data_IF_633161511805
#
_entry.id   IF_633161511805
#
_cell.length_a   1.000
_cell.length_b   1.000
_cell.length_c   1.000
_cell.angle_alpha   90.00
_cell.angle_beta   90.00
_cell.angle_gamma   90.00
#
_symmetry.space_group_name_H-M   'P 1'
#
loop_
_entity.id
_entity.type
_entity.pdbx_description
1 polymer ?
#
# COMPACT_ATOMS: atom_id res chain seq x y z
N UNK A 1 -10.21 10.58 8.88
CA UNK A 1 -9.98 10.14 10.42
C UNK A 1 -8.80 10.00 10.89
N UNK A 2 -7.81 8.66 10.51
CA UNK A 2 -7.06 7.80 11.68
C UNK A 2 -7.92 6.81 11.94
N UNK A 3 -8.93 6.54 12.15
CA UNK A 3 -9.85 5.28 12.43
C UNK A 3 -9.65 4.69 11.93
N UNK A 4 -9.15 3.35 12.38
CA UNK A 4 -9.33 2.08 12.17
C UNK A 4 -10.88 1.04 11.85
N UNK A 5 -11.03 0.65 11.02
CA UNK A 5 -12.16 -0.07 10.66
C UNK A 5 -11.56 -1.67 10.08
N UNK A 6 -12.54 -2.75 9.96
CA UNK A 6 -12.84 -3.82 9.15
C UNK A 6 -12.16 -3.60 7.69
N UNK A 7 -11.72 -4.31 6.97
CA UNK A 7 -11.69 -4.39 5.44
C UNK A 7 -13.28 -4.08 4.94
N UNK A 8 -14.11 -3.08 4.04
CA UNK A 8 -15.05 -3.41 3.63
C UNK A 8 -15.11 -4.34 1.94
N UNK A 9 -15.97 -4.87 1.69
CA UNK A 9 -15.98 -5.33 -0.09
C UNK A 9 -15.67 -4.20 -0.71
N UNK A 10 -15.22 -3.99 -1.95
CA UNK A 10 -14.28 -3.26 -3.02
C UNK A 10 -15.52 -2.78 -4.01
N UNK A 11 -15.59 -1.70 -5.09
CA UNK A 11 -14.14 -0.90 -5.04
C UNK A 11 -13.83 -0.36 -3.69
N UNK A 12 -12.36 -0.03 -3.73
CA UNK A 12 -11.11 0.47 -2.90
C UNK A 12 -11.07 1.81 -3.42
N UNK A 13 -11.16 2.71 -2.25
CA UNK A 13 -10.26 3.75 -2.45
C UNK A 13 -9.66 4.04 -1.12
N UNK A 14 -9.07 3.02 -0.76
CA UNK A 14 -8.96 2.59 0.98
C UNK A 14 -7.15 2.17 0.96
N UNK A 15 -7.04 2.65 2.35
CA UNK A 15 -5.61 2.54 3.25
C UNK A 15 -5.65 1.35 4.21
N UNK A 16 -5.14 0.46 4.00
CA UNK A 16 -5.02 -1.21 4.82
C UNK A 16 -3.72 -0.40 5.35
N UNK A 17 -3.76 -0.82 6.55
CA UNK A 17 -2.52 -1.66 7.56
C UNK A 17 -1.90 -2.64 7.47
N UNK A 18 -0.43 -2.86 6.98
CA UNK A 18 -0.07 -4.34 7.12
C UNK A 18 1.06 -4.11 7.96
N UNK A 19 1.01 -4.71 9.45
CA UNK A 19 2.12 -4.72 10.52
C UNK A 19 3.18 -5.52 9.65
N UNK A 20 3.51 -6.16 9.13
CA UNK A 20 4.75 -7.01 8.85
C UNK A 20 5.43 -6.84 7.28
N UNK A 21 4.69 -5.75 6.76
CA UNK A 21 5.17 -4.98 5.69
C UNK A 21 4.04 -4.93 4.67
N UNK A 22 4.32 -4.48 3.53
CA UNK A 22 3.30 -4.52 1.91
C UNK A 22 3.27 -5.75 1.59
N UNK A 23 3.08 -6.70 0.92
CA UNK A 23 3.11 -7.81 0.53
C UNK A 23 1.75 -8.53 -0.35
N UNK A 24 1.59 -6.95 -1.24
CA UNK A 24 0.35 -7.22 -2.39
C UNK A 24 0.39 -8.32 -3.55
N UNK A 25 -0.32 -9.13 -4.16
CA UNK A 25 -0.46 -10.07 -4.92
C UNK A 25 -1.19 -9.43 -5.85
N UNK A 26 -1.63 -9.25 -6.89
CA UNK A 26 -2.29 -8.86 -7.98
C UNK A 26 -2.32 -9.71 -9.09
N UNK A 27 -3.38 -10.71 -9.39
CA UNK A 27 -3.06 -11.93 -10.45
C UNK A 27 -4.39 -10.94 -11.84
N UNK A 28 -3.70 -11.27 -12.65
CA UNK A 28 -4.98 -11.56 -14.00
C UNK A 28 -4.57 -13.05 -14.41
N UNK A 29 -5.54 -13.62 -14.09
CA UNK A 29 -6.07 -14.85 -14.01
C UNK A 29 -5.63 -15.41 -15.25
N UNK A 30 -4.56 -16.67 -15.66
CA UNK A 30 -4.01 -17.18 -16.77
C UNK A 30 -2.94 -16.56 -17.15
N UNK A 31 -2.82 -15.32 -17.12
CA UNK A 31 -1.94 -14.44 -18.14
C UNK A 31 -0.51 -13.54 -17.11
N UNK A 32 -0.56 -13.06 -15.76
CA UNK A 32 0.22 -12.96 -15.03
C UNK A 32 -0.01 -12.46 -13.44
N UNK A 33 0.79 -12.49 -12.65
CA UNK A 33 0.69 -12.13 -11.73
C UNK A 33 2.06 -10.78 -11.43
N UNK A 34 1.56 -10.06 -10.31
CA UNK A 34 2.44 -9.16 -9.95
C UNK A 34 2.29 -8.96 -8.31
N UNK A 35 3.75 -8.81 -7.83
CA UNK A 35 3.87 -8.72 -6.60
C UNK A 35 4.26 -8.01 -5.92
N UNK A 36 3.81 -7.06 -5.04
CA UNK A 36 4.17 -5.95 -4.78
C UNK A 36 4.55 -5.52 -3.25
N UNK A 37 6.17 -5.66 -2.59
CA UNK A 37 6.21 -5.57 -2.00
C UNK A 37 7.32 -4.04 -1.45
N UNK A 38 7.34 -3.88 -0.21
CA UNK A 38 7.87 -2.66 0.75
C UNK A 38 7.84 -3.28 2.37
N UNK A 39 8.36 -2.80 2.92
CA UNK A 39 8.61 -2.90 4.50
C UNK A 39 7.34 -1.40 4.85
N UNK A 40 6.82 -0.31 4.11
CA UNK A 40 6.07 0.06 4.68
C UNK A 40 4.80 -0.35 5.52
N UNK A 41 4.23 -0.18 6.41
CA UNK A 41 2.95 -0.45 7.24
C UNK A 41 1.61 0.10 6.65
N UNK A 42 1.69 0.32 5.54
CA UNK A 42 0.55 1.23 5.16
C UNK A 42 0.87 1.08 3.40
N UNK A 43 -0.64 0.52 2.80
CA UNK A 43 -0.88 0.57 1.44
C UNK A 43 -2.06 1.35 0.90
N UNK A 44 -2.27 2.15 -0.10
CA UNK A 44 -3.45 2.37 -0.68
C UNK A 44 -3.58 1.81 -1.37
N UNK A 45 -4.84 0.83 -1.85
CA UNK A 45 -5.26 0.04 -3.08
C UNK A 45 -6.30 1.31 -3.65
N UNK A 46 -6.39 1.20 -4.65
CA UNK A 46 -7.67 1.73 -5.38
C UNK A 46 -7.79 1.33 -6.99
N UNK A 47 -9.29 0.79 -7.03
CA UNK A 47 -9.45 0.08 -8.63
C UNK A 47 -10.65 -0.05 -8.97
N UNK A 48 -11.49 1.29 -8.33
CA UNK A 48 -12.91 1.92 -8.77
C UNK A 48 -12.51 2.18 -10.18
N UNK A 49 -11.48 2.19 -10.79
CA UNK A 49 -11.44 1.97 -12.63
C UNK A 49 -11.48 0.76 -13.10
N UNK A 50 -12.05 0.11 -13.99
CA UNK A 50 -12.25 -1.22 -14.27
C UNK A 50 -10.67 -1.45 -15.20
N UNK A 51 -9.76 -0.04 -15.65
CA UNK A 51 -8.71 -0.65 -16.50
C UNK A 51 -8.04 -0.39 -15.49
N UNK A 52 -7.20 0.01 -14.27
CA UNK A 52 -6.53 0.19 -13.74
C UNK A 52 -6.98 -0.12 -12.21
N UNK A 53 -5.95 -0.78 -11.67
CA UNK A 53 -5.44 -0.94 -9.75
C UNK A 53 -4.05 -0.21 -9.37
N UNK A 54 -4.40 0.16 -8.11
CA UNK A 54 -3.17 0.76 -7.82
C UNK A 54 -2.51 0.48 -6.51
N UNK A 55 -1.76 0.42 -6.50
CA UNK A 55 -1.34 -0.20 -5.13
C UNK A 55 -0.30 0.60 -4.86
N UNK A 56 -0.59 0.97 -3.95
CA UNK A 56 0.49 2.67 -2.76
C UNK A 56 1.23 1.96 -2.00
N UNK A 57 2.24 1.52 -1.60
CA UNK A 57 3.10 2.03 -0.30
C UNK A 57 2.95 3.14 0.48
N UNK A 58 2.94 3.66 1.20
CA UNK A 58 2.75 4.90 1.75
C UNK A 58 3.90 5.21 2.90
N UNK A 59 4.26 6.31 3.47
CA UNK A 59 5.05 6.67 4.69
C UNK A 59 4.58 6.32 5.78
N UNK A 60 3.19 6.82 6.24
CA UNK A 60 1.98 6.64 6.75
C UNK A 60 0.53 6.69 6.40
N UNK A 61 -0.36 6.95 7.75
CA UNK A 61 -1.49 6.51 7.01
C UNK A 61 -2.02 7.64 6.28
N UNK A 62 -3.57 7.70 6.43
CA UNK A 62 -4.15 8.98 6.01
C UNK A 62 -4.49 9.62 7.26
N UNK A 63 -4.56 10.88 7.30
CA UNK A 63 -4.47 11.75 8.32
C UNK A 63 -3.58 11.45 9.31
N UNK A 64 -2.12 10.99 8.77
CA UNK A 64 -0.64 10.18 9.77
C UNK A 64 -0.18 11.76 10.36
N UNK A 65 -0.33 12.52 9.80
CA UNK A 65 0.20 13.94 10.28
C UNK A 65 -0.19 14.48 11.78
N UNK A 66 -1.40 13.89 12.17
CA UNK A 66 -2.04 14.47 13.31
C UNK A 66 -2.26 13.18 13.93
N UNK A 67 -2.36 12.04 13.71
CA UNK A 67 -2.36 10.81 14.71
C UNK A 67 -1.07 9.91 14.48
N UNK A 68 -0.30 9.80 13.76
CA UNK A 68 1.26 8.85 13.73
C UNK A 68 2.51 9.84 13.24
N UNK A 69 2.86 11.13 13.65
CA UNK A 69 3.65 12.12 13.07
C UNK A 69 5.17 11.05 12.97
N UNK A 70 5.87 10.82 12.15
CA UNK A 70 7.45 10.93 11.62
C UNK A 70 8.40 12.17 11.37
N UNK A 71 9.02 12.55 12.09
CA UNK A 71 9.89 13.33 11.89
C UNK A 71 11.18 13.08 10.68
N UNK A 72 11.05 13.64 9.97
CA UNK A 72 12.07 13.48 9.05
C UNK A 72 13.34 14.81 9.38
N UNK A 73 14.26 14.62 9.21
CA UNK A 73 15.40 15.27 9.33
C UNK A 73 17.00 14.72 8.47
N UNK A 74 17.82 16.07 8.30
CA UNK A 74 18.73 15.56 7.38
C UNK A 74 19.53 14.41 7.89
N UNK A 75 19.24 14.49 9.71
CA UNK A 75 20.58 12.92 9.82
C UNK A 75 19.56 12.05 10.60
N UNK A 76 18.45 11.83 10.19
CA UNK A 76 17.44 11.00 9.55
C UNK A 76 16.51 10.74 8.97
N UNK A 77 16.96 10.73 7.89
CA UNK A 77 16.45 10.66 6.37
C UNK A 77 14.79 9.62 6.84
N UNK A 78 13.71 9.66 6.14
CA UNK A 78 12.72 8.79 5.60
C UNK A 78 13.21 8.54 4.32
N UNK A 79 13.88 6.85 4.19
CA UNK A 79 13.79 5.94 2.95
C UNK A 79 13.30 4.97 3.20
N UNK A 80 12.01 4.50 1.94
CA UNK A 80 11.62 3.74 1.39
C UNK A 80 11.98 2.63 -0.14
N UNK A 81 11.88 1.61 0.03
CA UNK A 81 12.01 0.87 -0.85
C UNK A 81 10.51 -0.19 -1.25
N UNK A 82 9.80 -0.11 -2.58
CA UNK A 82 8.96 -0.69 -2.94
C UNK A 82 9.95 -1.55 -4.18
N UNK A 83 9.26 -3.02 -4.40
CA UNK A 83 9.64 -3.62 -5.38
C UNK A 83 8.33 -4.34 -6.43
N UNK A 84 8.41 -4.08 -7.43
CA UNK A 84 6.98 -4.88 -8.24
C UNK A 84 8.27 -6.25 -9.14
N UNK A 85 7.68 -7.22 -8.80
CA UNK A 85 8.09 -8.56 -9.52
C UNK A 85 6.85 -9.13 -10.18
N UNK A 86 7.26 -9.78 -11.31
CA UNK A 86 6.26 -9.59 -12.60
C UNK A 86 6.81 -11.50 -12.54
N UNK A 87 5.64 -12.14 -12.63
CA UNK A 87 5.57 -13.75 -13.09
C UNK A 87 4.62 -13.62 -13.93
N UNK A 88 5.25 -14.75 -15.09
CA UNK A 88 4.20 -15.56 -16.28
C UNK A 88 3.02 -16.53 -15.42
N UNK A 89 2.19 -16.80 -15.70
CA UNK A 89 1.61 -17.75 -15.21
C UNK A 89 1.03 -18.69 -16.64
#
# INVERSE_FOLDING_TARGET
>A
TGRRIDPQPGPWDDCFGMPDGVDVKITWPERLELTVKSRSEWVVVYDEQDEAVCVEPQSGPPNGLNTAPRLVTPIDPLEMTTTWSWTRL
#
